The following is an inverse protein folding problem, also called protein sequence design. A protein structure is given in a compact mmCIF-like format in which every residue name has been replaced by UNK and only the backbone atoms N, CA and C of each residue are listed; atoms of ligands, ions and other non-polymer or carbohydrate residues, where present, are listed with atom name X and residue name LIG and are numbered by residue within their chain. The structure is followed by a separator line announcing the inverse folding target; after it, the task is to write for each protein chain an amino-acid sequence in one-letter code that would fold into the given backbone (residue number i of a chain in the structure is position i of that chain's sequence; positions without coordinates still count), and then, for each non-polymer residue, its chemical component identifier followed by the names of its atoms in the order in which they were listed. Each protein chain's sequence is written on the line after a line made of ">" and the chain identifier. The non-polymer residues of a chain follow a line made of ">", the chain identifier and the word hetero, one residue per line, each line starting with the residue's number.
data_IF_641280267816
#
_entry.id   IF_641280267816
#
_cell.length_a   1.000
_cell.length_b   1.000
_cell.length_c   1.000
_cell.angle_alpha   90.00
_cell.angle_beta   90.00
_cell.angle_gamma   90.00
#
_symmetry.space_group_name_H-M   'P 1'
#
loop_
_entity.id
_entity.type
_entity.pdbx_description
1 polymer ?
#
# COMPACT_ATOMS: atom_id res chain seq x y z
N UNK A 1 -3.16 14.44 0.24
CA UNK A 1 -2.30 13.83 1.55
C UNK A 1 -1.08 12.92 0.54
N UNK A 2 0.29 12.72 1.37
CA UNK A 2 1.14 12.36 0.83
C UNK A 2 1.84 11.33 1.80
N UNK A 3 1.95 9.91 1.38
CA UNK A 3 3.11 9.11 2.35
C UNK A 3 4.33 9.50 2.32
N UNK A 4 4.81 10.04 3.13
CA UNK A 4 6.05 10.53 3.03
C UNK A 4 7.47 9.48 3.82
N UNK A 5 7.00 9.04 4.51
CA UNK A 5 7.80 8.07 5.56
C UNK A 5 7.34 7.18 5.84
N UNK A 6 7.90 5.58 5.72
CA UNK A 6 7.31 4.73 5.98
C UNK A 6 8.44 3.73 7.01
N UNK A 7 7.94 3.51 8.37
CA UNK A 7 8.70 2.70 9.63
C UNK A 7 7.91 1.24 10.38
N UNK A 8 8.61 0.48 10.33
CA UNK A 8 8.15 -0.70 10.69
C UNK A 8 9.41 -1.27 11.39
N UNK A 9 8.99 -2.69 12.53
CA UNK A 9 10.40 -2.67 13.00
C UNK A 9 11.39 -2.28 13.60
N UNK A 10 10.89 -0.83 13.86
CA UNK A 10 11.67 0.30 14.33
C UNK A 10 12.76 0.50 13.36
N UNK A 11 12.48 0.70 11.88
CA UNK A 11 13.65 0.95 11.02
C UNK A 11 12.27 1.73 10.07
N UNK A 12 13.33 2.72 9.42
CA UNK A 12 12.91 3.05 8.20
C UNK A 12 12.80 1.90 6.39
N UNK A 13 11.74 2.07 6.54
CA UNK A 13 11.55 1.42 5.17
C UNK A 13 11.24 2.60 4.01
N UNK A 14 12.39 1.80 3.29
CA UNK A 14 12.21 2.45 1.39
C UNK A 14 12.06 1.32 0.42
N UNK A 15 10.75 1.25 0.29
CA UNK A 15 10.03 0.41 -0.66
C UNK A 15 10.74 0.44 -2.12
N UNK A 16 10.17 -0.52 -3.15
CA UNK A 16 9.85 -1.64 -2.90
C UNK A 16 10.65 -3.08 -1.97
N UNK A 17 11.93 -2.45 -2.66
CA UNK A 17 13.07 -3.28 -2.15
C UNK A 17 13.06 -3.74 -1.19
N UNK A 18 12.92 -3.41 -0.04
CA UNK A 18 12.79 -3.74 1.14
C UNK A 18 11.77 -4.65 2.03
N UNK A 19 10.43 -4.30 1.12
CA UNK A 19 9.48 -5.28 1.64
C UNK A 19 9.75 -6.78 1.03
N UNK A 20 10.30 -7.13 -0.34
CA UNK A 20 10.74 -8.25 -0.88
C UNK A 20 11.89 -9.36 0.22
N UNK A 21 12.51 -8.32 0.89
CA UNK A 21 13.21 -9.23 2.04
C UNK A 21 13.07 -9.86 3.44
N UNK A 22 11.77 -9.18 3.63
CA UNK A 22 11.08 -9.62 5.11
C UNK A 22 9.74 -10.29 4.97
N UNK A 23 9.49 -11.58 4.81
CA UNK A 23 7.58 -11.86 4.85
C UNK A 23 6.83 -11.70 5.81
N UNK A 24 7.74 -11.28 6.95
CA UNK A 24 6.96 -10.73 8.37
C UNK A 24 6.60 -9.73 8.24
N UNK A 25 7.53 -8.46 7.74
CA UNK A 25 7.24 -7.14 7.56
C UNK A 25 6.14 -7.08 6.14
N UNK A 26 5.86 -7.53 5.25
CA UNK A 26 4.55 -8.19 4.00
C UNK A 26 3.78 -8.28 5.06
N UNK A 27 3.41 -9.13 5.52
CA UNK A 27 2.10 -9.85 6.46
C UNK A 27 1.84 -8.58 7.17
N UNK A 28 2.89 -8.20 7.95
CA UNK A 28 2.16 -6.89 9.27
C UNK A 28 1.82 -5.56 8.13
N UNK A 29 2.21 -5.06 7.17
CA UNK A 29 1.81 -4.18 5.98
C UNK A 29 0.45 -4.78 5.76
N UNK A 30 0.37 -6.15 5.13
CA UNK A 30 -0.97 -6.30 4.76
C UNK A 30 -2.35 -6.35 5.43
N UNK A 31 -1.96 -6.81 6.83
CA UNK A 31 -2.77 -6.98 7.78
C UNK A 31 -2.96 -5.31 8.30
N UNK A 32 -2.46 -4.65 8.60
CA UNK A 32 -2.34 -3.43 8.72
C UNK A 32 -3.32 -2.83 7.81
N UNK A 33 -2.93 -3.13 7.03
CA UNK A 33 -3.77 -2.23 5.20
C UNK A 33 -5.22 -2.58 5.65
N UNK A 34 -5.43 -3.88 5.76
CA UNK A 34 -6.55 -4.53 5.64
C UNK A 34 -7.39 -4.45 6.73
N UNK A 35 -6.55 -4.04 7.87
CA UNK A 35 -7.89 -3.83 9.22
C UNK A 35 -7.98 -2.24 9.21
N UNK A 36 -7.50 -1.22 8.74
CA UNK A 36 -7.29 0.43 8.60
C UNK A 36 -7.95 0.91 7.80
N UNK A 37 -8.87 -0.10 6.83
CA UNK A 37 -9.36 1.18 5.72
C UNK A 37 -10.50 -0.05 5.45
N UNK A 38 -11.62 1.10 5.23
CA UNK A 38 -13.08 0.59 4.65
C UNK A 38 -13.05 1.05 3.11
N UNK A 39 -12.02 1.12 2.78
CA UNK A 39 -11.87 1.44 1.10
C UNK A 39 -11.56 0.09 0.51
N UNK A 40 -11.47 0.49 -1.26
CA UNK A 40 -11.59 -0.56 -1.90
C UNK A 40 -10.45 -0.17 -3.35
N UNK A 41 -10.30 -1.32 -3.78
CA UNK A 41 -8.89 -0.94 -4.70
C UNK A 41 -10.14 -1.93 -5.68
N UNK A 42 -10.37 -1.66 -7.56
CA UNK A 42 -11.08 -2.26 -8.21
C UNK A 42 -10.52 -1.98 -9.54
N UNK A 43 -11.08 -2.33 -10.92
CA UNK A 43 -10.55 -2.36 -12.17
C UNK A 43 -12.13 -1.60 -12.24
N UNK A 44 -12.88 -0.35 -12.96
CA UNK A 44 -13.73 -0.14 -13.12
C UNK A 44 -14.08 -0.85 -14.54
N UNK A 45 -15.27 -1.07 -14.86
CA UNK A 45 -15.01 -2.24 -16.19
C UNK A 45 -15.42 -0.79 -17.55
N UNK A 46 -14.43 -1.56 -18.60
CA UNK A 46 -13.46 -0.59 -19.83
C UNK A 46 -12.53 0.48 -19.20
N UNK A 47 -12.02 -0.05 -17.88
CA UNK A 47 -10.93 0.83 -17.72
C UNK A 47 -9.60 0.33 -17.86
N UNK A 48 -8.42 0.90 -18.41
CA UNK A 48 -7.27 0.26 -18.51
C UNK A 48 -6.55 0.50 -16.64
N UNK A 49 -6.89 0.87 -15.61
CA UNK A 49 -6.57 2.07 -15.17
C UNK A 49 -6.76 1.09 -13.08
N UNK A 50 -6.48 1.25 -12.17
CA UNK A 50 -7.28 1.03 -10.99
C UNK A 50 -7.25 2.08 -10.47
N UNK A 51 -8.33 1.73 -9.75
CA UNK A 51 -9.19 3.06 -9.19
C UNK A 51 -9.08 2.54 -7.16
N UNK A 52 -8.89 3.97 -6.52
CA UNK A 52 -8.91 3.45 -5.02
C UNK A 52 -10.23 3.95 -4.58
N UNK A 53 -11.12 3.98 -3.65
CA UNK A 53 -11.74 4.97 -2.96
C UNK A 53 -11.16 4.94 -1.58
N UNK A 54 -12.13 5.48 -0.85
CA UNK A 54 -11.38 5.72 0.47
C UNK A 54 -11.40 7.39 1.16
N UNK A 55 -10.97 7.63 2.21
CA UNK A 55 -10.59 8.97 2.96
C UNK A 55 -8.93 9.38 2.18
N UNK A 56 -8.61 10.86 2.33
CA UNK A 56 -7.51 10.80 1.70
C UNK A 56 -6.31 10.36 1.91
N UNK A 57 -6.78 9.72 3.29
CA UNK A 57 -4.86 9.41 4.03
C UNK A 57 -5.36 7.71 3.56
N UNK A 58 -6.07 6.86 3.61
CA UNK A 58 -6.82 5.61 3.09
C UNK A 58 -6.15 5.16 1.53
N UNK A 59 -6.65 6.75 0.62
CA UNK A 59 -5.83 6.73 -0.58
C UNK A 59 -4.52 6.38 -0.99
N UNK A 60 -3.72 7.35 -0.34
CA UNK A 60 -2.50 7.40 0.17
C UNK A 60 -1.67 6.36 0.23
N UNK A 61 -2.02 5.46 1.47
CA UNK A 61 -1.63 4.35 2.08
C UNK A 61 -1.97 3.12 1.11
N UNK A 62 -2.72 2.98 0.09
CA UNK A 62 -3.10 2.06 -0.69
C UNK A 62 -2.35 2.41 -2.33
N UNK A 63 -2.17 3.43 -2.56
CA UNK A 63 -1.76 4.11 -4.07
C UNK A 63 0.15 3.82 -3.69
N UNK A 64 0.48 4.05 -2.49
CA UNK A 64 1.69 3.70 -2.17
C UNK A 64 1.91 2.44 -2.42
N UNK A 65 1.36 1.46 -1.68
CA UNK A 65 1.62 -0.02 -1.50
C UNK A 65 1.09 -0.65 -3.06
N UNK A 66 0.42 -0.50 -3.19
CA UNK A 66 -0.15 -0.86 -5.15
C UNK A 66 0.78 -0.38 -6.06
N UNK A 67 1.34 0.99 -6.17
CA UNK A 67 2.89 1.02 -6.61
C UNK A 67 4.37 0.36 -6.42
N UNK A 68 4.24 -0.34 -5.33
CA UNK A 68 5.01 -1.24 -4.59
C UNK A 68 4.82 -2.49 -4.94
N UNK A 69 4.33 -2.73 -5.48
CA UNK A 69 3.50 -4.05 -6.34
C UNK A 69 3.22 -4.04 -7.60
N UNK A 70 3.48 -3.11 -8.09
CA UNK A 70 3.43 -3.12 -10.02
C UNK A 70 4.56 -2.33 -10.48
N UNK A 71 5.73 -2.05 -9.68
CA UNK A 71 6.94 -1.72 -10.30
C UNK A 71 8.03 -2.89 -10.21
N UNK A 72 7.56 -4.54 -10.30
CA UNK A 72 8.67 -5.39 -9.93
C UNK A 72 8.49 -5.80 -11.20
#
# INVERSE_FOLDING_TARGET
>A
MTVVEVYAGGSKINPPHQLESSPKLRSLLIEGVAQNTNDSVYVPEGANDVEVTGSPTEKEILHRELRSVLEN
#
